data_IF_679097498446
#
_entry.id   IF_679097498446
#
_cell.length_a   1.000
_cell.length_b   1.000
_cell.length_c   1.000
_cell.angle_alpha   90.00
_cell.angle_beta   90.00
_cell.angle_gamma   90.00
#
_symmetry.space_group_name_H-M   'P 1'
#
loop_
_entity.id
_entity.type
_entity.pdbx_description
1 polymer ?
#
# COMPACT_ATOMS: atom_id res chain seq x y z
N UNK A 1 32.10 -2.39 10.17
CA UNK A 1 31.22 -1.80 9.25
C UNK A 1 30.29 -0.59 9.25
N UNK A 2 29.85 0.27 8.39
CA UNK A 2 29.38 1.17 8.39
C UNK A 2 27.80 0.70 9.10
N UNK A 3 27.34 1.27 9.96
CA UNK A 3 26.05 0.61 10.92
C UNK A 3 24.66 1.25 9.57
N UNK A 4 23.94 0.87 9.29
CA UNK A 4 22.84 0.77 8.19
C UNK A 4 22.03 2.38 9.09
N UNK A 5 21.66 2.89 8.19
CA UNK A 5 20.49 3.99 8.81
C UNK A 5 19.02 3.32 8.90
N UNK A 6 18.19 4.20 9.63
CA UNK A 6 16.76 4.04 9.63
C UNK A 6 16.43 3.42 8.08
N UNK A 7 15.94 4.28 7.38
CA UNK A 7 15.45 4.13 5.91
C UNK A 7 16.43 2.72 5.10
N UNK A 8 17.79 2.26 5.69
CA UNK A 8 17.98 1.06 4.87
C UNK A 8 17.47 -0.38 5.78
N UNK A 9 17.29 -0.15 7.17
CA UNK A 9 16.96 -1.07 7.75
C UNK A 9 15.28 -1.33 7.39
N UNK A 10 14.42 -0.06 7.23
CA UNK A 10 13.03 -0.68 6.49
C UNK A 10 12.87 -1.33 5.65
N UNK A 11 13.94 -0.88 4.55
CA UNK A 11 14.36 -1.19 2.86
C UNK A 11 14.58 -2.65 3.05
N UNK A 12 15.46 -3.19 4.30
CA UNK A 12 15.46 -4.45 4.28
C UNK A 12 14.05 -5.41 4.69
N UNK A 13 13.58 -4.97 5.68
CA UNK A 13 12.11 -5.59 6.45
C UNK A 13 10.72 -5.54 5.16
N UNK A 14 11.03 -4.37 3.90
CA UNK A 14 10.25 -4.30 3.07
C UNK A 14 10.57 -5.42 2.29
N UNK A 15 12.25 -5.85 1.86
CA UNK A 15 12.63 -6.74 1.29
C UNK A 15 11.94 -8.11 1.68
N UNK A 16 12.21 -8.45 2.97
CA UNK A 16 11.77 -9.37 3.78
C UNK A 16 10.29 -9.83 3.57
N UNK A 17 9.40 -8.74 3.82
CA UNK A 17 7.66 -8.94 3.59
C UNK A 17 7.49 -9.05 1.96
N UNK A 18 8.56 -8.78 1.22
CA UNK A 18 7.96 -9.55 -0.47
C UNK A 18 8.61 -10.82 -0.29
N UNK A 19 9.39 -11.61 -0.01
CA UNK A 19 9.83 -12.52 -0.03
C UNK A 19 9.39 -13.69 0.52
N UNK A 20 8.29 -13.23 1.37
CA UNK A 20 7.67 -14.13 2.35
C UNK A 20 7.96 -14.41 3.65
N UNK A 21 9.45 -14.14 3.79
CA UNK A 21 10.07 -14.63 5.14
C UNK A 21 9.59 -14.25 6.30
N UNK A 22 9.53 -15.06 7.22
CA UNK A 22 9.72 -14.62 8.77
C UNK A 22 10.31 -13.90 9.49
N UNK A 23 10.40 -13.24 10.61
CA UNK A 23 11.30 -12.76 11.27
C UNK A 23 12.42 -13.68 11.67
N UNK A 24 12.36 -14.92 11.61
CA UNK A 24 13.18 -16.08 12.37
C UNK A 24 13.75 -16.47 11.08
N UNK A 25 13.42 -16.75 9.97
CA UNK A 25 14.12 -16.81 8.62
C UNK A 25 14.90 -16.11 8.09
N UNK A 26 14.36 -14.43 8.40
CA UNK A 26 15.70 -13.55 8.05
C UNK A 26 16.66 -13.33 8.99
N UNK A 27 16.25 -13.97 10.65
CA UNK A 27 17.66 -13.73 11.50
C UNK A 27 18.70 -15.15 11.23
N UNK A 28 18.23 -15.91 11.03
CA UNK A 28 18.78 -17.12 10.05
C UNK A 28 19.76 -16.95 9.27
N UNK A 29 19.07 -16.06 8.47
CA UNK A 29 20.00 -15.49 7.22
C UNK A 29 21.20 -14.58 7.69
N UNK A 30 20.89 -13.75 8.16
CA UNK A 30 21.64 -12.83 8.91
C UNK A 30 22.56 -12.99 9.79
N UNK A 31 22.42 -14.07 10.64
CA UNK A 31 23.45 -14.93 11.12
C UNK A 31 24.61 -15.60 10.74
N UNK A 32 23.67 -16.43 9.36
CA UNK A 32 24.53 -17.28 8.71
C UNK A 32 25.69 -16.59 7.54
N UNK A 33 25.69 -15.39 7.50
CA UNK A 33 26.10 -14.14 6.91
C UNK A 33 27.21 -13.03 7.98
N UNK A 34 26.69 -13.78 9.34
CA UNK A 34 27.97 -13.02 10.25
C UNK A 34 27.20 -11.72 10.57
N UNK A 35 25.86 -11.47 10.54
CA UNK A 35 25.21 -10.49 10.96
C UNK A 35 24.25 -10.58 12.01
N UNK A 36 24.76 -9.85 13.27
CA UNK A 36 23.49 -9.92 14.54
C UNK A 36 22.25 -9.16 14.06
N UNK A 37 21.02 -9.99 14.06
CA UNK A 37 20.01 -9.55 13.99
C UNK A 37 19.21 -7.65 14.62
N UNK A 38 19.93 -8.15 15.83
CA UNK A 38 19.70 -6.82 16.61
C UNK A 38 20.21 -5.51 16.24
N UNK A 39 21.08 -5.77 15.01
CA UNK A 39 21.68 -4.63 14.38
C UNK A 39 21.23 -4.10 12.84
N UNK A 40 20.08 -4.61 12.84
CA UNK A 40 19.24 -4.23 11.33
C UNK A 40 18.29 -4.10 12.29
N UNK A 41 17.95 -3.85 13.24
CA UNK A 41 16.41 -3.24 13.89
C UNK A 41 16.13 -1.81 13.90
N UNK A 42 15.36 -1.55 13.18
CA UNK A 42 14.88 -0.07 12.75
C UNK A 42 14.38 0.63 14.60
N UNK A 43 13.74 0.15 15.26
CA UNK A 43 13.73 0.24 16.25
C UNK A 43 14.57 1.21 17.26
N UNK A 44 15.61 0.43 17.39
CA UNK A 44 16.65 0.86 17.98
C UNK A 44 17.79 1.95 17.37
N UNK A 45 16.98 2.38 15.73
CA UNK A 45 17.96 3.64 15.33
C UNK A 45 17.41 5.05 15.55
N UNK A 46 16.35 4.87 16.25
CA UNK A 46 15.50 6.76 17.20
C UNK A 46 15.58 6.24 18.04
N UNK A 47 15.16 7.27 18.72
CA UNK A 47 14.79 7.65 20.29
C UNK A 47 13.15 7.58 20.30
N UNK A 48 12.75 6.79 22.16
CA UNK A 48 11.13 6.73 21.83
C UNK A 48 10.20 7.81 21.63
N UNK A 49 10.94 9.57 22.12
CA UNK A 49 10.08 10.29 21.82
C UNK A 49 9.93 10.55 20.12
N UNK A 50 10.84 10.56 19.09
CA UNK A 50 10.50 9.99 17.85
C UNK A 50 9.94 9.29 17.32
N UNK A 51 10.12 8.19 18.11
CA UNK A 51 8.80 6.91 17.87
C UNK A 51 7.77 7.58 18.06
N UNK A 52 6.96 7.90 19.00
CA UNK A 52 5.87 8.64 19.05
C UNK A 52 5.34 9.46 18.15
N UNK A 53 5.96 10.20 17.78
CA UNK A 53 5.88 11.50 16.98
C UNK A 53 5.70 10.74 15.49
N UNK A 54 6.93 9.64 15.12
CA UNK A 54 6.27 8.80 14.11
C UNK A 54 5.22 8.10 14.04
N UNK A 55 4.79 7.45 15.35
CA UNK A 55 3.89 6.79 15.39
C UNK A 55 2.31 7.60 14.95
N UNK A 56 2.01 8.71 15.77
CA UNK A 56 1.34 9.67 15.42
C UNK A 56 1.12 9.83 13.69
N UNK A 57 1.99 10.43 12.84
CA UNK A 57 1.77 10.41 11.46
C UNK A 57 1.76 9.24 10.61
N UNK A 58 2.09 7.94 11.31
CA UNK A 58 2.06 6.52 10.84
C UNK A 58 0.55 6.76 10.75
N UNK A 59 0.01 6.78 12.06
CA UNK A 59 -1.64 6.75 11.95
C UNK A 59 -2.32 7.58 11.16
N UNK A 60 -2.15 8.93 11.11
CA UNK A 60 -2.89 9.43 10.16
C UNK A 60 -2.84 9.28 8.71
N UNK A 61 -1.61 8.83 8.45
CA UNK A 61 -1.25 8.19 6.97
C UNK A 61 -2.11 6.85 6.71
N UNK A 62 -2.23 6.06 7.63
CA UNK A 62 -3.57 4.95 7.79
C UNK A 62 -4.65 5.40 7.32
N UNK A 63 -5.14 6.21 8.09
CA UNK A 63 -6.23 7.28 7.86
C UNK A 63 -6.56 7.83 6.22
N UNK A 64 -5.60 8.24 6.39
CA UNK A 64 -5.74 8.88 4.45
C UNK A 64 -5.71 7.79 3.58
N UNK A 65 -4.59 6.75 3.87
CA UNK A 65 -4.51 5.83 2.62
C UNK A 65 -5.48 4.82 2.77
N UNK A 66 -6.71 4.64 4.01
CA UNK A 66 -7.84 3.93 3.88
C UNK A 66 -8.65 4.78 2.74
N UNK A 67 -8.96 6.44 3.05
CA UNK A 67 -10.04 6.59 2.27
C UNK A 67 -9.62 6.81 0.95
N UNK A 68 -7.83 6.58 0.53
CA UNK A 68 -7.52 6.41 -0.52
C UNK A 68 -8.11 5.35 -1.76
N UNK A 69 -8.35 4.36 -0.13
CA UNK A 69 -7.83 2.68 -1.11
C UNK A 69 -10.00 2.53 -0.92
N UNK A 70 -10.95 3.26 -0.37
CA UNK A 70 -12.55 3.62 -0.49
C UNK A 70 -12.63 4.16 -1.73
N UNK A 71 -12.06 5.58 -2.00
CA UNK A 71 -12.25 6.36 -3.07
C UNK A 71 -11.83 5.40 -4.15
N UNK A 72 -10.65 4.23 -4.35
CA UNK A 72 -10.54 3.80 -5.35
C UNK A 72 -11.16 2.28 -5.45
N UNK A 73 -12.14 1.52 -4.91
CA UNK A 73 -12.56 0.87 -4.39
C UNK A 73 -13.70 1.74 -5.33
N UNK A 74 -14.62 2.61 -4.76
CA UNK A 74 -16.00 3.59 -5.78
C UNK A 74 -15.53 3.54 -7.29
N UNK A 75 -14.62 3.79 -7.43
CA UNK A 75 -13.99 4.23 -8.89
C UNK A 75 -13.52 2.82 -9.43
N UNK A 76 -13.59 1.81 -9.08
CA UNK A 76 -13.37 0.74 -9.28
C UNK A 76 -14.76 -0.10 -10.36
N UNK A 77 -15.59 0.26 -9.61
CA UNK A 77 -17.14 0.27 -9.43
C UNK A 77 -18.25 1.01 -10.14
N UNK A 78 -17.47 2.01 -10.95
CA UNK A 78 -18.34 3.19 -11.44
C UNK A 78 -18.61 4.32 -10.95
N UNK A 79 -18.70 4.10 -9.47
CA UNK A 79 -19.09 5.36 -8.76
C UNK A 79 -18.35 6.54 -9.00
N UNK A 80 -16.99 6.97 -9.16
CA UNK A 80 -16.00 7.67 -9.42
C UNK A 80 -15.35 7.74 -10.19
N UNK A 81 -14.67 8.19 -10.90
CA UNK A 81 -13.89 8.64 -12.14
C UNK A 81 -12.26 7.71 -11.72
N UNK A 82 -12.31 6.74 -12.07
CA UNK A 82 -10.65 6.54 -12.35
C UNK A 82 -9.79 7.01 -12.73
N UNK A 83 -8.99 7.39 -11.53
CA UNK A 83 -7.84 8.56 -12.31
C UNK A 83 -6.62 7.54 -12.19
N UNK A 84 -5.50 7.53 -13.39
CA UNK A 84 -4.31 6.97 -13.27
C UNK A 84 -3.22 6.94 -12.87
N UNK A 85 -2.47 6.81 -11.78
CA UNK A 85 -2.21 7.79 -10.87
C UNK A 85 -0.44 7.49 -11.36
N UNK A 86 0.56 8.01 -11.55
CA UNK A 86 1.80 7.96 -12.00
C UNK A 86 2.60 7.97 -10.76
N UNK A 87 2.18 7.95 -9.58
CA UNK A 87 2.85 7.83 -8.16
C UNK A 87 1.99 7.49 -7.24
N UNK A 88 2.19 6.46 -6.34
CA UNK A 88 1.54 5.78 -5.55
C UNK A 88 1.67 6.87 -4.51
N UNK A 89 0.50 6.03 -3.34
CA UNK A 89 0.34 6.28 -2.08
C UNK A 89 1.92 6.78 -1.36
N UNK A 90 2.30 5.33 -0.85
CA UNK A 90 4.23 5.53 -0.45
C UNK A 90 4.86 5.82 -1.18
N UNK A 91 5.13 5.52 -2.58
CA UNK A 91 6.30 5.85 -3.65
C UNK A 91 7.41 5.53 -3.00
N UNK A 92 7.44 4.12 -2.37
CA UNK A 92 8.45 3.62 -1.51
C UNK A 92 9.73 3.00 -2.95
N UNK A 93 10.78 3.41 -3.64
CA UNK A 93 11.42 3.08 -4.05
C UNK A 93 12.46 1.99 -3.91
N UNK A 94 12.12 1.07 -5.10
CA UNK A 94 12.66 -0.09 -5.00
C UNK A 94 14.00 0.02 -4.93
N UNK A 95 14.85 -1.14 -4.17
CA UNK A 95 16.52 -1.57 -4.36
C UNK A 95 16.59 -0.95 -5.96
N UNK A 96 17.50 0.11 -6.49
CA UNK A 96 18.24 -0.09 -7.69
C UNK A 96 17.32 0.84 -8.42
N UNK A 97 16.24 1.51 -8.26
CA UNK A 97 15.63 2.83 -8.67
C UNK A 97 16.34 3.93 -8.34
N UNK A 98 16.90 4.80 -9.13
CA UNK A 98 17.78 6.08 -8.79
C UNK A 98 17.20 6.85 -9.96
N UNK A 99 17.55 8.58 -9.80
CA UNK A 99 16.90 9.55 -10.42
C UNK A 99 17.32 9.43 -11.79
N UNK A 100 16.24 9.89 -12.50
CA UNK A 100 16.38 9.66 -14.44
C UNK A 100 17.38 10.81 -15.15
N UNK A 101 18.50 11.57 -14.09
CA UNK A 101 19.37 11.88 -14.28
C UNK A 101 18.99 13.58 -14.96
N UNK A 102 19.49 14.20 -15.69
CA UNK A 102 19.08 15.47 -16.29
C UNK A 102 17.80 16.52 -16.01
N UNK A 103 17.04 15.39 -16.46
CA UNK A 103 15.14 15.86 -16.70
C UNK A 103 15.08 16.13 -15.51
N UNK A 104 15.58 15.38 -14.19
CA UNK A 104 14.84 15.50 -12.90
C UNK A 104 15.34 16.80 -12.31
N UNK A 105 14.94 18.07 -12.27
CA UNK A 105 15.40 19.41 -11.55
C UNK A 105 15.60 19.49 -10.08
N UNK A 106 15.08 18.65 -9.31
CA UNK A 106 15.14 18.12 -8.13
C UNK A 106 16.28 17.87 -7.90
N UNK A 107 17.12 17.12 -8.71
CA UNK A 107 18.48 16.48 -8.14
C UNK A 107 19.75 16.96 -8.79
N UNK A 108 19.30 18.04 -10.31
CA UNK A 108 20.30 18.68 -11.14
C UNK A 108 20.97 19.67 -10.63
N UNK A 109 21.32 19.72 -10.12
CA UNK A 109 23.08 20.13 -9.16
C UNK A 109 23.71 20.49 -10.73
N UNK A 110 23.86 21.42 -11.22
CA UNK A 110 25.04 22.15 -12.14
C UNK A 110 25.93 21.04 -11.79
N UNK A 111 26.25 20.07 -13.06
CA UNK A 111 27.49 19.38 -12.94
C UNK A 111 27.40 18.63 -14.52
N UNK A 112 28.19 19.02 -15.35
CA UNK A 112 28.91 18.60 -16.69
C UNK A 112 28.89 16.94 -16.92
N UNK A 113 28.34 16.11 -16.09
CA UNK A 113 27.89 14.48 -16.28
C UNK A 113 26.68 13.81 -16.31
N UNK A 114 25.98 13.99 -17.97
CA UNK A 114 24.50 13.01 -18.04
C UNK A 114 24.73 12.35 -18.70
N UNK A 115 25.15 11.08 -17.82
CA UNK A 115 25.29 9.64 -18.63
C UNK A 115 23.59 9.29 -18.73
N UNK A 116 22.56 9.43 -19.42
CA UNK A 116 21.89 9.40 -19.66
C UNK A 116 21.39 7.53 -19.96
N UNK A 117 21.13 6.58 -18.98
CA UNK A 117 20.23 5.60 -19.36
C UNK A 117 18.72 5.87 -19.90
N UNK A 118 18.63 6.19 -21.29
CA UNK A 118 17.41 6.02 -21.93
C UNK A 118 16.61 4.44 -21.15
N UNK A 119 15.69 4.49 -21.14
CA UNK A 119 15.29 3.24 -20.24
C UNK A 119 14.24 2.52 -19.79
N UNK A 120 13.02 3.68 -19.58
CA UNK A 120 11.62 3.60 -19.36
C UNK A 120 10.76 4.85 -19.83
N UNK A 121 9.60 5.24 -19.89
CA UNK A 121 8.88 6.33 -20.14
C UNK A 121 8.60 6.57 -18.69
N UNK A 122 9.47 7.81 -18.54
CA UNK A 122 9.67 7.93 -16.89
C UNK A 122 9.00 9.12 -16.75
N UNK A 123 7.53 8.94 -16.18
CA UNK A 123 6.53 9.75 -15.83
C UNK A 123 7.40 10.63 -14.69
N UNK A 124 7.39 12.33 -15.38
CA UNK A 124 7.86 13.63 -14.09
C UNK A 124 6.46 13.91 -13.89
N UNK A 125 6.16 14.60 -12.75
CA UNK A 125 5.49 15.22 -12.04
C UNK A 125 6.03 16.51 -11.45
N UNK A 126 5.21 17.34 -11.37
CA UNK A 126 6.07 19.32 -11.09
C UNK A 126 5.67 19.06 -9.48
N UNK A 127 6.59 19.25 -8.84
CA UNK A 127 6.44 19.49 -7.28
C UNK A 127 5.57 20.37 -6.80
N UNK A 128 4.54 20.25 -5.99
CA UNK A 128 3.64 21.48 -5.72
C UNK A 128 4.85 22.41 -4.34
N UNK A 129 5.12 22.26 -3.59
CA UNK A 129 6.17 23.42 -2.70
C UNK A 129 7.44 23.81 -3.48
N UNK A 130 8.03 22.97 -5.13
CA UNK A 130 9.39 24.07 -5.23
C UNK A 130 8.79 24.70 -6.85
N UNK A 131 8.18 23.96 -7.48
CA UNK A 131 7.43 23.87 -8.80
C UNK A 131 8.62 23.15 -9.82
N UNK A 132 9.53 22.50 -9.37
CA UNK A 132 10.73 21.88 -10.00
C UNK A 132 10.11 20.36 -10.17
N UNK A 133 10.42 20.05 -11.62
CA UNK A 133 10.37 18.60 -12.27
C UNK A 133 10.62 17.65 -11.53
N UNK A 134 10.17 16.02 -11.28
CA UNK A 134 10.89 15.48 -10.24
C UNK A 134 10.31 14.10 -10.88
N UNK A 135 11.42 13.09 -11.64
CA UNK A 135 11.07 11.81 -11.92
C UNK A 135 10.16 11.30 -10.43
N UNK A 136 9.86 9.75 -10.72
CA UNK A 136 8.84 8.97 -10.13
C UNK A 136 10.27 8.63 -8.45
N UNK A 137 11.08 8.54 -9.07
CA UNK A 137 12.12 7.90 -8.08
C UNK A 137 12.70 9.54 -6.83
N UNK A 138 12.22 10.50 -7.24
CA UNK A 138 12.89 11.52 -6.46
C UNK A 138 11.47 12.46 -5.77
N UNK A 139 10.28 11.79 -5.88
CA UNK A 139 9.07 12.05 -5.62
C UNK A 139 8.55 11.23 -4.27
N UNK A 140 8.45 12.13 -3.32
CA UNK A 140 7.66 11.42 -2.27
C UNK A 140 5.93 11.11 -2.52
N UNK A 141 5.72 9.76 -1.73
CA UNK A 141 4.30 9.82 -1.87
C UNK A 141 3.03 10.44 -1.84
N UNK A 142 1.93 10.39 -2.58
CA UNK A 142 0.74 11.60 -2.05
C UNK A 142 0.47 11.43 -0.92
N UNK A 143 0.75 10.02 0.05
CA UNK A 143 0.89 10.37 1.47
C UNK A 143 1.26 11.76 2.38
N UNK A 144 3.42 11.96 1.43
CA UNK A 144 3.52 12.91 1.93
C UNK A 144 3.13 14.50 2.00
N UNK A 145 2.61 14.47 0.59
CA UNK A 145 1.95 15.53 0.41
C UNK A 145 0.53 16.35 1.41
N UNK A 146 -0.35 14.96 1.63
CA UNK A 146 -1.26 14.93 2.58
C UNK A 146 -0.98 15.56 3.77
N UNK A 147 0.23 15.31 4.47
CA UNK A 147 0.86 15.09 5.60
C UNK A 147 1.19 16.19 5.53
N UNK A 148 2.09 17.43 4.54
CA UNK A 148 2.45 18.32 4.42
C UNK A 148 1.59 19.82 4.51
N UNK A 149 0.15 19.43 3.93
CA UNK A 149 -0.75 20.34 3.75
C UNK A 149 -1.03 20.06 5.29
N UNK A 150 -1.69 21.27 5.81
CA UNK A 150 -2.26 20.82 7.25
C UNK A 150 -4.03 20.77 6.82
N UNK A 151 -4.42 20.96 5.65
CA UNK A 151 -5.31 20.34 5.14
C UNK A 151 -6.19 19.13 5.49
N UNK A 152 -5.26 18.51 6.64
CA UNK A 152 -6.31 17.59 7.26
C UNK A 152 -7.17 18.19 8.91
N UNK A 153 -6.28 19.71 8.87
CA UNK A 153 -7.76 20.56 9.99
C UNK A 153 -8.75 21.07 9.11
N UNK A 154 -8.37 21.26 8.21
CA UNK A 154 -9.43 21.90 7.04
C UNK A 154 -10.39 21.00 6.17
N UNK A 155 -10.41 19.60 6.43
CA UNK A 155 -10.81 18.12 5.50
C UNK A 155 -12.05 17.90 6.62
N UNK A 156 -12.00 18.46 7.96
CA UNK A 156 -13.31 18.17 8.71
C UNK A 156 -14.43 18.84 8.90
N UNK A 157 -14.38 19.67 8.32
CA UNK A 157 -15.15 20.89 7.49
C UNK A 157 -16.28 20.83 6.61
N UNK A 158 -15.99 20.33 5.74
CA UNK A 158 -16.98 20.24 4.20
C UNK A 158 -17.52 19.05 4.55
N UNK A 159 -18.47 18.36 5.18
CA UNK A 159 -19.74 17.85 4.66
C UNK A 159 -20.46 18.08 3.45
N UNK A 160 -19.76 19.08 2.39
CA UNK A 160 -21.05 19.81 1.90
C UNK A 160 -20.86 19.58 0.13
N UNK A 161 -21.46 19.01 -0.13
CA UNK A 161 -22.25 18.97 -2.01
C UNK A 161 -21.39 19.19 -2.58
N UNK A 162 -20.28 19.21 -2.84
CA UNK A 162 -19.33 19.20 -4.05
C UNK A 162 -18.91 17.84 -4.49
N UNK A 163 -18.74 16.93 -5.05
CA UNK A 163 -18.10 15.88 -5.56
C UNK A 163 -16.89 15.75 -5.84
N UNK A 164 -16.07 16.50 -5.36
CA UNK A 164 -14.49 16.52 -5.21
C UNK A 164 -13.99 15.80 -3.71
N UNK A 165 -13.72 14.59 -3.66
CA UNK A 165 -12.97 13.89 -3.10
C UNK A 165 -11.90 13.65 -3.02
N UNK A 166 -11.27 12.95 -2.36
CA UNK A 166 -9.34 12.90 -2.03
C UNK A 166 -9.11 13.11 -3.32
N UNK A 167 -9.91 12.35 -4.39
CA UNK A 167 -9.88 12.78 -5.55
C UNK A 167 -9.13 13.61 -6.57
N UNK A 168 -9.29 14.70 -6.07
CA UNK A 168 -8.97 16.42 -6.39
C UNK A 168 -7.63 17.09 -5.77
N UNK A 169 -7.45 16.48 -4.20
CA UNK A 169 -5.93 16.46 -4.26
C UNK A 169 -5.13 15.64 -4.35
N UNK A 170 -5.59 14.12 -4.94
CA UNK A 170 -4.40 13.19 -5.46
C UNK A 170 -3.55 13.39 -7.09
N UNK A 171 -3.60 14.96 -7.53
CA UNK A 171 -2.94 15.44 -8.32
C UNK A 171 -1.77 15.82 -8.08
N UNK A 172 -1.81 16.21 -6.73
CA UNK A 172 -0.18 16.70 -6.18
C UNK A 172 0.41 16.03 -5.94
N UNK A 173 1.65 16.53 -6.13
CA UNK A 173 2.92 15.44 -5.62
C UNK A 173 4.23 16.83 -5.11
N UNK A 174 4.78 15.92 -4.01
CA UNK A 174 6.18 16.46 -3.52
C UNK A 174 7.21 15.69 -3.87
N UNK A 175 8.20 16.52 -3.45
CA UNK A 175 9.42 15.73 -4.30
C UNK A 175 10.16 15.49 -2.72
N UNK A 176 10.62 14.72 -2.66
CA UNK A 176 11.38 13.84 -1.41
C UNK A 176 12.65 15.05 -0.67
N UNK A 177 13.09 15.76 -1.23
CA UNK A 177 14.08 17.19 -0.77
C UNK A 177 12.20 18.42 -0.26
N UNK A 178 11.86 18.49 -0.34
CA UNK A 178 10.46 19.31 -0.22
C UNK A 178 10.19 18.84 1.44
N UNK A 179 10.10 17.57 1.56
CA UNK A 179 9.88 16.58 2.64
C UNK A 179 10.77 16.45 3.86
N UNK A 180 9.76 16.66 4.78
CA UNK A 180 10.79 16.30 6.37
C UNK A 180 11.18 14.92 6.41
N UNK A 181 12.17 15.06 6.81
CA UNK A 181 12.83 13.43 7.42
C UNK A 181 11.93 12.70 7.90
N UNK A 182 11.12 13.26 8.96
CA UNK A 182 10.15 12.73 9.92
C UNK A 182 9.12 11.54 8.79
N UNK A 183 8.80 12.36 8.34
CA UNK A 183 7.65 12.57 7.05
C UNK A 183 7.85 10.85 5.78
N UNK A 184 8.95 11.01 5.76
CA UNK A 184 9.44 10.07 4.31
C UNK A 184 9.56 8.91 5.42
N UNK A 185 10.18 8.80 6.71
CA UNK A 185 10.04 7.42 7.52
C UNK A 185 9.07 7.08 7.76
N UNK A 186 8.03 8.14 8.12
CA UNK A 186 6.93 7.51 8.64
C UNK A 186 6.04 7.05 7.52
N UNK A 187 6.38 6.96 5.54
CA UNK A 187 5.94 6.79 4.99
C UNK A 187 6.16 5.31 5.01
N UNK A 188 7.78 4.64 5.57
CA UNK A 188 8.17 3.43 5.39
C UNK A 188 7.45 2.74 6.48
N UNK A 189 6.81 3.38 7.86
CA UNK A 189 6.25 2.50 8.61
C UNK A 189 4.77 2.00 8.30
N UNK A 190 4.43 2.98 7.61
CA UNK A 190 3.08 2.24 6.88
C UNK A 190 3.04 2.08 5.81
N UNK A 191 4.00 2.07 5.06
CA UNK A 191 3.92 1.06 4.18
C UNK A 191 4.59 -0.31 4.74
N UNK A 192 5.35 -0.63 5.54
CA UNK A 192 5.49 -2.14 5.80
C UNK A 192 4.40 -2.54 7.14
N UNK A 193 3.37 -1.40 7.34
CA UNK A 193 1.89 -1.80 8.17
C UNK A 193 1.18 -2.55 7.28
N UNK A 194 1.50 -1.51 5.88
CA UNK A 194 0.22 -2.51 4.98
C UNK A 194 0.74 -3.32 4.49
N UNK A 195 1.70 -3.81 4.20
CA UNK A 195 2.19 -5.38 3.76
C UNK A 195 2.15 -6.52 4.58
N UNK A 196 2.31 -5.81 6.05
CA UNK A 196 1.79 -6.89 7.02
C UNK A 196 0.42 -7.57 6.86
N UNK A 197 -0.51 -6.54 6.50
CA UNK A 197 -2.16 -6.71 6.87
C UNK A 197 -2.06 -7.68 5.59
N UNK A 198 -1.24 -6.74 4.24
CA UNK A 198 -1.32 -7.75 3.20
C UNK A 198 -1.26 -9.42 3.42
N UNK A 199 -0.01 -9.46 3.70
CA UNK A 199 0.39 -11.18 4.60
C UNK A 199 -1.11 -11.45 5.09
N UNK A 200 -0.87 -10.84 6.09
CA UNK A 200 -2.62 -11.19 7.29
C UNK A 200 -3.22 -11.78 6.26
N UNK A 201 -4.21 -10.94 5.45
CA UNK A 201 -5.06 -11.21 4.52
C UNK A 201 -5.05 -12.69 3.73
N UNK A 202 -3.84 -12.52 3.10
CA UNK A 202 -3.70 -13.53 1.75
C UNK A 202 -3.24 -15.10 2.81
N UNK A 203 -3.12 -15.09 4.31
CA UNK A 203 -3.30 -16.46 5.34
C UNK A 203 -4.60 -16.61 5.28
N UNK A 204 -4.89 -15.60 6.09
CA UNK A 204 -6.69 -15.78 6.24
C UNK A 204 -7.52 -16.04 4.96
N UNK A 205 -7.28 -15.49 3.97
CA UNK A 205 -8.06 -15.78 2.20
C UNK A 205 -7.41 -17.33 2.08
N UNK A 206 -6.32 -18.26 2.23
CA UNK A 206 -6.22 -19.46 2.12
C UNK A 206 -6.25 -20.06 2.95
N UNK A 207 -6.37 -19.66 4.03
CA UNK A 207 -7.12 -20.72 5.43
C UNK A 207 -8.80 -20.79 5.02
N UNK A 208 -9.11 -19.79 5.12
CA UNK A 208 -10.64 -19.84 4.63
C UNK A 208 -10.97 -20.50 2.90
N UNK A 209 -10.27 -20.29 2.33
CA UNK A 209 -10.54 -20.83 0.72
C UNK A 209 -10.30 -22.85 1.15
N UNK A 210 -9.24 -22.58 1.99
CA UNK A 210 -9.27 -24.59 2.64
C UNK A 210 -9.90 -24.96 3.22
N UNK A 211 -11.02 -24.21 4.15
CA UNK A 211 -12.12 -24.46 5.12
C UNK A 211 -12.97 -24.90 4.43
N UNK A 212 -13.37 -24.09 3.25
CA UNK A 212 -14.51 -23.94 2.41
C UNK A 212 -14.58 -25.51 1.64
N UNK A 213 -13.16 -25.64 1.01
CA UNK A 213 -12.76 -27.14 0.31
C UNK A 213 -13.06 -28.43 1.37
N UNK A 214 -12.55 -27.98 2.38
CA UNK A 214 -13.31 -29.41 2.72
C UNK A 214 -14.43 -29.39 3.47
N UNK A 215 -15.34 -28.58 3.37
CA UNK A 215 -16.65 -28.44 3.73
C UNK A 215 -17.10 -28.89 2.76
N UNK A 216 -17.15 -28.63 1.69
CA UNK A 216 -18.07 -28.34 0.11
C UNK A 216 -17.42 -30.00 -0.19
N UNK A 217 -16.31 -30.64 0.42
CA UNK A 217 -15.24 -31.66 -0.73
C UNK A 217 -15.48 -31.27 -1.63
N UNK A 218 -14.86 -30.45 -1.97
CA UNK A 218 -14.69 -29.78 -3.21
C UNK A 218 -13.11 -30.59 -3.73
N UNK A 219 -13.44 -31.74 -3.51
CA UNK A 219 -11.89 -33.01 -4.40
C UNK A 219 -11.67 -32.02 -5.78
N UNK A 220 -10.28 -32.20 -6.18
CA UNK A 220 -10.35 -32.04 -7.61
C UNK A 220 -10.94 -33.21 -8.42
N UNK A 221 -12.08 -33.69 -8.64
CA UNK A 221 -12.07 -34.73 -9.23
C UNK A 221 -12.58 -34.26 -10.30
N UNK A 222 -11.60 -34.51 -11.19
CA UNK A 222 -11.47 -34.18 -12.66
C UNK A 222 -12.63 -33.92 -14.06
N UNK A 223 -12.25 -32.73 -14.33
CA UNK A 223 -12.86 -31.78 -15.56
C UNK A 223 -14.05 -33.20 -16.15
N UNK A 224 -14.98 -33.30 -16.09
CA UNK A 224 -16.31 -33.80 -16.95
C UNK A 224 -17.63 -33.46 -16.24
N UNK A 225 -17.82 -32.54 -17.03
CA UNK A 225 -19.36 -32.62 -16.85
C UNK A 225 -19.81 -30.98 -16.15
N UNK A 226 -20.29 -29.91 -16.70
CA UNK A 226 -19.78 -28.69 -16.27
C UNK A 226 -21.60 -28.38 -16.13
N UNK A 227 -22.76 -29.22 -16.02
CA UNK A 227 -23.83 -29.51 -16.07
C UNK A 227 -24.26 -29.66 -14.60
N UNK A 228 -23.29 -30.63 -14.02
CA UNK A 228 -23.22 -31.17 -13.24
C UNK A 228 -22.35 -30.67 -12.04
N UNK A 229 -21.82 -29.83 -12.39
CA UNK A 229 -20.92 -28.39 -11.09
C UNK A 229 -22.12 -27.32 -10.51
N UNK A 230 -23.14 -27.21 -11.61
CA UNK A 230 -24.06 -26.21 -10.73
C UNK A 230 -25.13 -26.49 -9.49
N UNK A 231 -25.53 -27.97 -9.78
CA UNK A 231 -26.31 -28.66 -9.12
C UNK A 231 -25.55 -29.43 -8.26
N UNK A 232 -24.17 -29.12 -8.01
CA UNK A 232 -23.11 -30.40 -7.05
C UNK A 232 -23.03 -28.85 -5.72
N UNK A 233 -23.01 -27.64 -6.61
CA UNK A 233 -22.53 -26.63 -6.15
C UNK A 233 -23.58 -25.27 -5.24
N UNK A 234 -25.20 -25.85 -5.79
CA UNK A 234 -25.73 -25.78 -5.01
C UNK A 234 -26.21 -26.49 -4.02
N UNK A 235 -25.84 -28.27 -4.08
CA UNK A 235 -25.91 -28.91 -2.81
C UNK A 235 -25.11 -28.73 -1.94
N UNK A 236 -23.64 -28.28 -2.07
CA UNK A 236 -22.63 -27.89 -1.13
C UNK A 236 -22.99 -26.78 -0.54
N UNK A 237 -23.62 -25.41 -1.11
CA UNK A 237 -23.88 -24.60 -0.64
C UNK A 237 -25.33 -24.56 0.51
N UNK A 238 -26.03 -25.42 -0.06
CA UNK A 238 -27.41 -25.66 0.79
C UNK A 238 -26.39 -26.68 2.34
N UNK A 239 -25.67 -27.27 2.03
CA UNK A 239 -25.40 -28.43 3.46
C UNK A 239 -24.32 -27.25 3.96
N UNK A 240 -23.84 -26.33 3.46
CA UNK A 240 -22.88 -25.02 3.95
C UNK A 240 -23.46 -24.40 4.68
N UNK A 241 -25.01 -23.63 4.74
CA UNK A 241 -26.02 -23.16 4.91
C UNK A 241 -27.05 -23.76 6.10
N UNK A 242 -27.05 -25.09 6.40
CA UNK A 242 -27.74 -25.80 6.78
C UNK A 242 -29.39 -25.73 6.37
N UNK A 243 -29.53 -25.50 5.06
CA UNK A 243 -31.28 -25.04 4.50
C UNK A 243 -31.26 -23.62 4.57
N UNK A 244 -30.84 -22.78 5.60
CA UNK A 244 -30.63 -21.16 5.34
C UNK A 244 -30.83 -20.51 4.12
N UNK A 245 -31.12 -19.69 3.64
CA UNK A 245 -31.04 -18.93 2.61
C UNK A 245 -30.62 -17.80 3.03
N UNK A 246 -29.51 -17.08 2.15
CA UNK A 246 -28.59 -16.17 2.24
C UNK A 246 -29.85 -15.11 2.07
N UNK A 247 -29.61 -13.60 2.94
CA UNK A 247 -30.21 -12.30 2.63
C UNK A 247 -29.76 -11.72 1.71
N UNK A 248 -28.20 -12.02 1.85
CA UNK A 248 -27.51 -11.05 0.29
C UNK A 248 -28.65 -11.44 -1.32
N UNK A 249 -29.25 -13.05 -1.07
CA UNK A 249 -29.69 -13.03 -1.85
C UNK A 249 -31.14 -12.23 -2.42
N UNK A 250 -31.94 -12.08 -1.62
CA UNK A 250 -32.65 -10.67 -1.70
C UNK A 250 -31.96 -9.22 -1.47
N UNK A 251 -31.07 -8.40 -2.59
CA UNK A 251 -31.21 -7.42 -2.41
C UNK A 251 -31.62 -6.18 -2.14
N UNK A 252 -32.93 -5.92 -2.22
CA UNK A 252 -34.33 -5.37 -1.86
C UNK A 252 -34.80 -5.50 -0.57
N UNK A 253 -34.54 -7.34 0.07
CA UNK A 253 -35.47 -7.41 1.06
C UNK A 253 -35.07 -6.49 2.84
N UNK A 254 -36.35 -5.92 2.96
CA UNK A 254 -35.83 -4.92 4.48
C UNK A 254 -37.09 -5.30 5.06
N UNK A 255 -36.68 -4.46 6.59
CA UNK A 255 -37.94 -4.66 7.38
C UNK A 255 -39.98 -4.45 6.01
N UNK A 256 -39.68 -3.34 5.41
CA UNK A 256 -40.63 -3.13 4.45
C UNK A 256 -40.88 -3.68 3.81
N UNK A 257 -40.15 -4.45 2.98
CA UNK A 257 -40.33 -5.82 1.52
C UNK A 257 -39.73 -6.79 2.05
N UNK A 258 -40.62 -7.16 2.36
CA UNK A 258 -40.93 -9.14 2.95
C UNK A 258 -40.44 -9.93 1.53
N UNK A 259 -39.42 -11.08 1.79
CA UNK A 259 -39.82 -11.55 0.93
C UNK A 259 -40.98 -12.48 0.93
#
# INVERSE_FOLDING_TARGET
>A
GKSLNFEQMMKLEIKRLYLDLSAAERDRALLSIGVIPATVDPNRSVDYSYLLKLSSLTDKLALLGHSVFEDRANASIGLEKVNSHAVDFWNISENGESCSGGACEVRAVSSLQASATSGSTSLFVECSQCERTACKACCAGKGAFLLLGNTYRDLKIYGGNQGGGYSALADSSVCKSCCNEMIKQALYVDYVRVLHSMRRKGRAEKAALKAVNQVCQLEPNRISDSVHSVQSGLRQLKQLLDDEESLAEFPHASFLHTV
#
